data_IF_135793508303
#
_entry.id   IF_135793508303
#
_cell.length_a   1.000
_cell.length_b   1.000
_cell.length_c   1.000
_cell.angle_alpha   90.00
_cell.angle_beta   90.00
_cell.angle_gamma   90.00
#
_symmetry.space_group_name_H-M   'P 1'
#
loop_
_entity.id
_entity.type
_entity.pdbx_description
1 polymer ?
#
# COMPACT_ATOMS: atom_id res chain seq x y z
N UNK A 1 57.81 22.68 -73.97
CA UNK A 1 57.24 21.15 -74.55
C UNK A 1 56.40 20.58 -73.62
N UNK A 2 55.27 19.95 -74.16
CA UNK A 2 54.32 18.71 -73.82
C UNK A 2 54.23 18.53 -72.78
N UNK A 3 52.52 18.89 -72.53
CA UNK A 3 51.72 18.48 -72.15
C UNK A 3 51.72 16.64 -71.62
N UNK A 4 50.98 16.27 -70.40
CA UNK A 4 49.99 15.16 -70.22
C UNK A 4 49.37 15.23 -69.16
N UNK A 5 48.14 15.15 -69.20
CA UNK A 5 46.68 14.65 -68.87
C UNK A 5 46.14 14.90 -67.36
N UNK A 6 45.06 15.07 -66.84
CA UNK A 6 44.13 14.81 -66.32
C UNK A 6 43.64 13.37 -65.77
N UNK A 7 42.63 13.06 -65.32
CA UNK A 7 42.42 13.52 -63.66
C UNK A 7 41.70 12.09 -63.03
N UNK A 8 40.54 13.06 -61.66
CA UNK A 8 39.86 12.07 -60.98
C UNK A 8 40.23 11.35 -59.89
N UNK A 9 39.86 11.65 -59.00
CA UNK A 9 38.70 10.93 -57.73
C UNK A 9 38.99 11.25 -56.28
N UNK A 10 38.24 12.16 -55.51
CA UNK A 10 37.05 11.89 -54.77
C UNK A 10 37.25 11.15 -53.25
N UNK A 11 37.31 12.28 -52.50
CA UNK A 11 36.45 12.08 -51.28
C UNK A 11 36.49 13.11 -50.30
N UNK A 12 36.32 13.86 -50.17
CA UNK A 12 35.99 14.99 -49.08
C UNK A 12 34.94 14.79 -47.75
N UNK A 13 35.74 14.93 -46.81
CA UNK A 13 35.10 14.41 -45.98
C UNK A 13 33.64 15.11 -45.63
N UNK A 14 32.44 14.34 -45.48
CA UNK A 14 31.19 15.11 -45.55
C UNK A 14 30.75 15.59 -43.65
N UNK A 15 31.14 16.36 -43.56
CA UNK A 15 30.52 16.43 -41.66
C UNK A 15 29.45 16.72 -41.64
N UNK A 16 28.45 16.39 -40.95
CA UNK A 16 27.37 16.20 -40.25
C UNK A 16 26.84 17.68 -40.16
N UNK A 17 25.72 18.62 -41.06
CA UNK A 17 25.27 19.53 -40.98
C UNK A 17 25.00 19.86 -39.26
N UNK A 18 25.28 21.50 -38.86
CA UNK A 18 25.13 21.49 -37.42
C UNK A 18 23.57 21.80 -37.24
N UNK A 19 22.86 22.00 -38.77
CA UNK A 19 21.37 21.89 -38.23
C UNK A 19 20.63 21.35 -37.97
N UNK A 20 21.38 19.90 -38.27
CA UNK A 20 20.07 18.30 -37.97
C UNK A 20 20.50 18.14 -36.47
N UNK A 21 22.21 18.14 -36.19
CA UNK A 21 22.36 17.96 -34.51
C UNK A 21 21.34 19.02 -33.60
N UNK A 22 21.08 20.23 -33.97
CA UNK A 22 20.44 21.21 -33.30
C UNK A 22 19.14 20.67 -33.13
N UNK A 23 18.20 20.03 -34.45
CA UNK A 23 17.09 20.06 -34.39
C UNK A 23 16.68 18.76 -33.61
N UNK A 24 17.97 17.82 -32.99
CA UNK A 24 17.82 16.64 -32.50
C UNK A 24 17.85 16.62 -30.92
N UNK A 25 18.94 17.36 -30.70
CA UNK A 25 18.80 18.28 -29.32
C UNK A 25 17.86 18.85 -28.89
N UNK A 26 17.37 20.12 -29.90
CA UNK A 26 16.07 20.92 -29.37
C UNK A 26 15.08 19.72 -28.99
N UNK A 27 14.58 18.78 -29.71
CA UNK A 27 13.91 17.74 -29.56
C UNK A 27 14.24 17.16 -28.54
N UNK A 28 15.23 16.67 -28.10
CA UNK A 28 15.80 15.84 -26.65
C UNK A 28 15.45 16.71 -25.22
N UNK A 29 15.23 18.12 -25.98
CA UNK A 29 15.43 19.06 -24.33
C UNK A 29 14.05 19.45 -24.07
N UNK A 30 13.18 19.36 -25.37
CA UNK A 30 11.20 19.32 -24.90
C UNK A 30 10.95 18.63 -24.96
N UNK A 31 11.61 17.08 -24.87
CA UNK A 31 11.29 15.83 -24.04
C UNK A 31 11.98 15.57 -22.74
N UNK A 32 12.38 16.29 -22.06
CA UNK A 32 12.83 16.41 -20.84
C UNK A 32 12.01 17.58 -19.91
N UNK A 33 11.18 18.46 -20.93
CA UNK A 33 10.48 19.30 -20.35
C UNK A 33 9.48 19.18 -20.26
N UNK A 34 8.71 17.82 -20.14
CA UNK A 34 7.09 17.31 -19.68
C UNK A 34 7.21 17.23 -18.14
N UNK A 35 6.96 18.46 -17.83
CA UNK A 35 6.97 18.95 -16.34
C UNK A 35 6.74 18.17 -15.29
N UNK A 36 7.25 17.51 -14.61
CA UNK A 36 6.83 16.73 -12.95
C UNK A 36 5.66 16.59 -12.97
N UNK A 37 5.03 15.79 -13.34
CA UNK A 37 3.52 16.32 -12.89
C UNK A 37 3.32 16.14 -11.20
N UNK A 38 3.03 17.14 -10.73
CA UNK A 38 2.23 17.34 -9.35
C UNK A 38 1.72 16.08 -8.60
N UNK A 39 2.27 15.80 -7.55
CA UNK A 39 2.00 14.35 -7.10
C UNK A 39 0.55 14.22 -6.71
N UNK A 40 -0.06 13.68 -7.13
CA UNK A 40 -1.84 13.70 -7.04
C UNK A 40 -2.28 13.19 -5.86
N UNK A 41 -2.55 13.72 -4.85
CA UNK A 41 -3.13 13.53 -3.73
C UNK A 41 -4.68 12.52 -3.61
N UNK A 42 -4.77 11.70 -3.03
CA UNK A 42 -6.07 10.80 -3.37
C UNK A 42 -7.38 11.42 -2.16
N UNK A 43 -8.28 11.67 -2.81
CA UNK A 43 -9.43 12.16 -2.17
C UNK A 43 -9.44 11.25 -0.48
N UNK A 44 -10.20 12.21 0.30
CA UNK A 44 -9.87 11.01 1.90
C UNK A 44 -11.72 10.16 1.26
N UNK A 45 -10.99 9.26 2.10
CA UNK A 45 -12.37 8.37 1.84
C UNK A 45 -11.85 7.52 0.69
N UNK A 46 -11.04 7.72 -0.52
CA UNK A 46 -11.05 6.50 -1.86
C UNK A 46 -9.95 5.81 -1.03
N UNK A 47 -8.84 5.89 -0.46
CA UNK A 47 -7.75 4.88 0.12
C UNK A 47 -8.13 3.83 0.77
N UNK A 48 -9.28 4.25 2.03
CA UNK A 48 -10.01 3.58 2.69
C UNK A 48 -11.10 2.58 2.20
N UNK A 49 -12.21 3.06 1.20
CA UNK A 49 -12.42 2.12 0.47
C UNK A 49 -11.60 1.14 -0.22
N UNK A 50 -10.56 1.51 -0.71
CA UNK A 50 -10.07 0.41 -1.56
C UNK A 50 -9.61 -0.33 -0.50
N UNK A 51 -8.74 -0.04 0.72
CA UNK A 51 -8.26 -0.81 1.67
C UNK A 51 -9.38 -1.96 1.67
N UNK A 52 -10.45 -1.67 2.52
CA UNK A 52 -11.91 -2.07 3.08
C UNK A 52 -12.25 -3.69 1.95
N UNK A 53 -12.58 -3.33 0.47
CA UNK A 53 -12.63 -3.95 -0.54
C UNK A 53 -11.42 -4.91 -0.49
N UNK A 54 -9.92 -4.40 -0.23
CA UNK A 54 -8.85 -5.77 -0.26
C UNK A 54 -8.74 -6.55 0.84
N UNK A 55 -9.08 -5.99 2.15
CA UNK A 55 -8.75 -6.81 2.88
C UNK A 55 -10.53 -7.65 3.44
N UNK A 56 -11.60 -7.23 2.39
CA UNK A 56 -12.83 -7.98 2.65
C UNK A 56 -12.67 -9.21 1.51
N UNK A 57 -11.50 -9.63 0.26
CA UNK A 57 -11.44 -10.67 -0.22
C UNK A 57 -10.47 -11.62 0.31
N UNK A 58 -9.47 -10.83 0.79
CA UNK A 58 -8.79 -11.72 1.12
C UNK A 58 -8.79 -12.43 3.07
N UNK A 59 -8.32 -13.81 2.80
CA UNK A 59 -8.50 -14.06 4.48
C UNK A 59 -7.21 -13.99 5.44
N UNK A 60 -6.09 -13.30 5.06
CA UNK A 60 -5.37 -13.24 5.71
C UNK A 60 -4.88 -12.40 7.06
N UNK A 61 -3.90 -13.19 7.98
CA UNK A 61 -4.34 -12.34 9.26
C UNK A 61 -3.34 -10.86 8.75
N UNK A 62 -4.00 -9.94 10.10
CA UNK A 62 -3.78 -8.83 9.71
C UNK A 62 -2.63 -8.23 10.84
N UNK A 63 -2.50 -8.69 12.06
CA UNK A 63 -1.73 -8.54 13.33
C UNK A 63 -0.89 -9.15 12.80
N UNK A 64 0.52 -8.35 13.45
CA UNK A 64 1.53 -9.45 13.52
C UNK A 64 2.00 -9.95 14.61
N UNK A 65 3.07 -11.31 14.31
CA UNK A 65 2.37 -12.89 14.69
C UNK A 65 3.44 -12.63 16.07
N UNK A 66 4.68 -12.57 15.75
CA UNK A 66 5.35 -12.23 16.84
C UNK A 66 4.92 -11.07 17.83
N UNK A 67 4.29 -9.92 18.16
CA UNK A 67 3.56 -9.39 19.29
C UNK A 67 2.71 -9.88 19.72
N UNK A 68 1.41 -10.82 18.77
CA UNK A 68 0.47 -11.38 19.12
C UNK A 68 1.06 -11.91 20.20
N UNK A 69 2.26 -13.32 19.78
CA UNK A 69 2.39 -14.15 20.61
C UNK A 69 3.09 -13.89 21.98
N UNK A 70 4.04 -12.22 22.05
CA UNK A 70 4.25 -11.88 23.72
C UNK A 70 3.09 -11.35 24.05
N UNK A 71 2.48 -10.91 23.87
CA UNK A 71 0.74 -10.96 24.75
C UNK A 71 0.25 -11.86 25.39
N UNK A 72 0.15 -13.23 24.43
CA UNK A 72 -0.60 -13.73 25.03
C UNK A 72 0.18 -15.06 26.18
N UNK A 73 1.99 -14.78 25.62
CA UNK A 73 2.77 -15.10 27.25
C UNK A 73 2.55 -14.48 28.55
N UNK A 74 2.41 -13.30 27.68
CA UNK A 74 2.46 -11.91 29.58
C UNK A 74 1.11 -12.52 30.00
N UNK A 75 0.02 -11.96 29.09
CA UNK A 75 -1.38 -12.66 29.83
C UNK A 75 -1.02 -14.28 30.45
N UNK A 76 -1.03 -15.10 29.69
CA UNK A 76 -0.66 -16.45 30.49
C UNK A 76 -0.01 -16.69 32.01
N UNK A 77 1.20 -15.92 31.68
CA UNK A 77 1.71 -15.87 33.17
C UNK A 77 1.47 -15.33 34.07
N UNK A 78 0.63 -14.42 34.26
CA UNK A 78 -0.31 -13.81 34.89
C UNK A 78 -1.40 -14.90 35.89
N UNK A 79 -1.47 -15.93 34.80
CA UNK A 79 -2.76 -17.42 35.50
C UNK A 79 -1.74 -18.21 35.88
N UNK A 80 -0.73 -18.78 35.42
CA UNK A 80 0.24 -20.06 35.40
C UNK A 80 2.00 -19.67 35.38
N UNK A 81 2.38 -20.02 35.85
CA UNK A 81 4.28 -19.72 35.64
C UNK A 81 4.63 -21.28 34.56
N UNK A 82 5.39 -21.13 34.29
CA UNK A 82 5.74 -22.39 33.12
C UNK A 82 5.13 -22.85 32.53
N UNK A 83 3.97 -22.12 31.45
CA UNK A 83 3.54 -22.62 30.79
C UNK A 83 4.58 -22.83 28.91
N UNK A 84 3.84 -24.42 28.75
CA UNK A 84 4.24 -24.14 27.31
C UNK A 84 3.38 -24.42 26.33
N UNK A 85 4.29 -23.70 25.14
CA UNK A 85 2.48 -23.45 24.17
C UNK A 85 3.46 -24.21 22.61
N UNK A 86 2.07 -24.78 21.95
CA UNK A 86 2.53 -25.52 21.44
C UNK A 86 2.31 -24.29 19.77
N UNK A 87 2.64 -24.38 18.37
CA UNK A 87 3.15 -23.19 17.60
C UNK A 87 1.60 -23.05 17.11
N UNK A 88 0.88 -24.09 16.90
CA UNK A 88 -0.44 -24.07 16.58
C UNK A 88 -1.61 -23.74 17.09
N UNK A 89 -0.95 -23.33 18.11
CA UNK A 89 -2.16 -22.84 19.50
C UNK A 89 -1.94 -21.07 19.23
N UNK A 90 -1.27 -20.54 19.35
CA UNK A 90 -0.83 -19.51 18.61
C UNK A 90 -1.86 -18.52 17.53
N UNK A 91 -1.40 -19.79 16.37
CA UNK A 91 -2.36 -19.61 15.39
C UNK A 91 -3.73 -19.55 15.59
N UNK A 92 -4.58 -20.62 15.92
CA UNK A 92 -5.81 -20.91 16.44
C UNK A 92 -6.14 -19.68 17.32
N UNK A 93 -5.68 -19.29 18.81
CA UNK A 93 -6.18 -17.99 18.90
C UNK A 93 -6.00 -16.19 18.45
N UNK A 94 -4.74 -16.61 17.30
CA UNK A 94 -4.77 -15.51 16.65
C UNK A 94 -6.15 -15.62 15.84
N UNK A 95 -7.04 -16.30 14.78
CA UNK A 95 -7.64 -16.50 13.80
C UNK A 95 -8.74 -16.47 15.02
N UNK A 96 -8.54 -17.16 15.96
CA UNK A 96 -10.45 -16.57 17.10
C UNK A 96 -10.13 -15.18 17.36
N UNK A 97 -9.36 -14.37 17.45
CA UNK A 97 -9.18 -12.91 18.37
C UNK A 97 -9.49 -11.91 16.77
N UNK A 98 -8.85 -12.33 16.21
CA UNK A 98 -8.78 -11.39 14.88
C UNK A 98 -10.67 -11.50 14.32
N UNK A 99 -11.42 -12.69 14.33
CA UNK A 99 -12.36 -12.63 13.70
C UNK A 99 -13.56 -12.08 14.80
N UNK A 100 -13.03 -12.47 16.10
CA UNK A 100 -13.99 -11.74 16.95
C UNK A 100 -13.67 -10.04 17.06
N UNK A 101 -12.44 -9.33 16.60
CA UNK A 101 -12.49 -7.80 16.37
C UNK A 101 -13.26 -8.54 15.47
N UNK A 102 -13.64 -8.15 13.90
CA UNK A 102 -13.90 -8.18 12.46
C UNK A 102 -15.43 -8.25 13.25
N UNK A 103 -16.01 -8.97 13.56
CA UNK A 103 -17.14 -9.42 13.65
C UNK A 103 -17.55 -8.11 15.34
N UNK A 104 -17.29 -7.65 15.96
CA UNK A 104 -17.19 -6.66 16.91
C UNK A 104 -17.43 -5.21 15.86
N UNK A 105 -16.58 -4.84 14.67
CA UNK A 105 -16.60 -3.52 14.30
C UNK A 105 -17.44 -3.53 13.26
N UNK A 106 -18.05 -5.07 12.75
CA UNK A 106 -19.11 -4.91 12.05
C UNK A 106 -20.06 -4.18 12.86
N UNK A 107 -20.87 -4.80 13.94
CA UNK A 107 -22.17 -4.18 14.46
C UNK A 107 -21.42 -2.79 15.25
N UNK A 108 -20.19 -2.76 15.38
CA UNK A 108 -20.03 -0.54 15.86
C UNK A 108 -20.43 -0.15 14.70
N UNK A 109 -19.80 -0.57 13.89
CA UNK A 109 -20.40 0.35 12.23
C UNK A 109 -21.70 0.27 12.21
N UNK A 110 -22.53 -0.83 12.58
CA UNK A 110 -23.76 -0.33 12.04
C UNK A 110 -24.77 0.21 13.26
N UNK A 111 -23.94 0.38 14.50
CA UNK A 111 -24.30 1.52 15.49
C UNK A 111 -24.02 3.04 14.92
N UNK A 112 -22.72 3.32 14.64
CA UNK A 112 -22.07 4.44 14.13
C UNK A 112 -22.96 4.98 13.01
N UNK A 113 -23.62 3.92 12.24
CA UNK A 113 -24.80 4.28 10.63
C UNK A 113 -26.15 4.55 11.72
N UNK A 114 -26.42 4.24 12.15
CA UNK A 114 -27.51 4.57 12.93
C UNK A 114 -27.70 5.95 13.33
N UNK A 115 -26.18 5.93 13.86
CA UNK A 115 -26.51 7.68 14.84
C UNK A 115 -25.95 8.38 13.80
N UNK A 116 -26.64 7.96 12.63
CA UNK A 116 -25.97 9.14 10.92
C UNK A 116 -24.83 9.16 11.26
N UNK A 117 -23.16 8.86 11.44
CA UNK A 117 -21.93 9.12 11.54
C UNK A 117 -21.43 8.23 10.59
N UNK A 118 -20.26 8.13 9.91
CA UNK A 118 -19.52 7.27 9.21
C UNK A 118 -18.11 6.85 9.85
N UNK A 119 -17.89 7.78 11.16
CA UNK A 119 -16.67 7.90 11.99
C UNK A 119 -17.09 6.78 13.29
N UNK A 120 -16.76 5.57 13.73
CA UNK A 120 -16.83 4.72 14.84
C UNK A 120 -16.13 5.35 15.96
N UNK A 121 -16.98 5.52 17.31
CA UNK A 121 -16.75 5.65 18.61
C UNK A 121 -16.38 4.55 19.72
N UNK A 122 -15.95 5.11 20.68
CA UNK A 122 -15.98 4.27 21.98
C UNK A 122 -17.61 3.88 22.64
N UNK A 123 -18.08 4.78 22.55
CA UNK A 123 -19.55 4.61 23.12
C UNK A 123 -20.32 3.72 22.03
N UNK A 124 -20.08 3.54 20.54
CA UNK A 124 -20.44 2.58 19.84
C UNK A 124 -20.07 0.56 20.54
N UNK A 125 -18.91 0.51 20.40
CA UNK A 125 -18.52 -0.55 21.23
C UNK A 125 -19.37 -0.46 22.35
N UNK A 126 -18.73 0.16 23.22
CA UNK A 126 -19.73 -0.38 24.42
C UNK A 126 -20.89 -0.47 24.23
N UNK A 127 -21.74 0.19 23.66
CA UNK A 127 -23.26 -0.32 23.80
C UNK A 127 -23.19 -1.55 22.80
N UNK A 128 -22.73 -1.55 21.42
CA UNK A 128 -22.36 -2.97 21.13
C UNK A 128 -22.09 -4.47 22.06
N UNK A 129 -20.70 -4.29 22.80
CA UNK A 129 -20.79 -5.37 23.99
C UNK A 129 -21.91 -5.13 24.75
N UNK A 130 -22.58 -4.24 25.39
CA UNK A 130 -24.10 -3.98 26.47
C UNK A 130 -25.02 -4.97 25.95
N UNK A 131 -25.85 -4.75 24.67
CA UNK A 131 -26.41 -5.69 24.02
C UNK A 131 -26.10 -6.95 23.62
N UNK A 132 -24.84 -7.50 23.26
CA UNK A 132 -23.91 -8.79 23.45
C UNK A 132 -25.00 -9.47 24.76
N UNK A 133 -24.41 -9.09 26.10
CA UNK A 133 -24.38 -9.41 27.37
C UNK A 133 -22.79 -9.97 27.73
N UNK A 134 -21.68 -8.80 27.07
CA UNK A 134 -19.97 -9.48 27.04
C UNK A 134 -19.76 -8.06 28.38
N UNK A 135 -20.26 -7.63 28.83
CA UNK A 135 -20.35 -7.11 30.43
C UNK A 135 -21.10 -7.73 31.25
N UNK A 136 -20.01 -8.62 31.79
CA UNK A 136 -20.59 -9.48 32.66
C UNK A 136 -19.42 -9.04 33.95
#
# INVERSE_FOLDING_TARGET
>A
MARMRRPCCFYSLVQPSKNLIAARTARQSAQADRGVKKPRRRRSGTVALREIRKYQKSTDLLIPKLPFQRLVREIAQGFKSDLRFQPNAFMALQEDAEAYLVKLLKDTNLCAIHAKRVTIMQKDIQLVRTIRGEHA
#
